data_IF_303111064828
#
_entry.id   IF_303111064828
#
_cell.length_a   1.000
_cell.length_b   1.000
_cell.length_c   1.000
_cell.angle_alpha   90.00
_cell.angle_beta   90.00
_cell.angle_gamma   90.00
#
_symmetry.space_group_name_H-M   'P 1'
#
loop_
_entity.id
_entity.type
_entity.pdbx_description
1 polymer ?
#
# COMPACT_ATOMS: atom_id res chain seq x y z
N UNK A 1 -3.89 10.52 15.59
CA UNK A 1 -3.30 9.21 16.81
C UNK A 1 -2.91 8.44 16.39
N UNK A 2 -1.68 8.33 15.73
CA UNK A 2 -1.24 6.67 15.99
C UNK A 2 -1.77 5.59 16.67
N UNK A 3 -1.90 4.06 16.22
CA UNK A 3 -2.63 3.03 16.45
C UNK A 3 -1.69 2.21 16.17
N UNK A 4 -1.20 1.59 17.62
CA UNK A 4 -0.25 0.05 17.08
C UNK A 4 -0.80 -0.77 16.66
N UNK A 5 -1.04 -1.41 15.49
CA UNK A 5 -1.36 -2.48 15.35
C UNK A 5 -0.21 -3.68 14.39
N UNK A 6 -0.45 -5.01 14.55
CA UNK A 6 -0.02 -5.84 14.14
C UNK A 6 -0.23 -6.38 12.40
N UNK A 7 0.97 -6.69 11.64
CA UNK A 7 1.13 -6.45 10.28
C UNK A 7 0.68 -8.19 10.32
N UNK A 8 -0.71 -8.65 10.18
CA UNK A 8 -1.06 -9.64 9.67
C UNK A 8 -0.25 -10.87 8.54
N UNK A 9 0.70 -10.20 7.78
CA UNK A 9 1.40 -10.82 7.01
C UNK A 9 2.71 -11.13 7.52
N UNK A 10 3.54 -10.20 8.19
CA UNK A 10 4.70 -10.65 8.81
C UNK A 10 4.92 -10.42 10.10
N UNK A 11 4.17 -10.15 10.85
CA UNK A 11 3.86 -10.40 12.45
C UNK A 11 4.70 -9.07 13.24
N UNK A 12 4.76 -8.08 12.21
CA UNK A 12 5.46 -6.59 12.80
C UNK A 12 4.61 -5.80 13.38
N UNK A 13 4.92 -5.42 14.58
CA UNK A 13 4.21 -4.12 15.35
C UNK A 13 4.44 -3.05 14.40
N UNK A 14 3.64 -1.75 14.11
CA UNK A 14 4.09 -0.67 12.94
C UNK A 14 2.56 0.56 13.44
N UNK A 15 2.67 1.53 13.55
CA UNK A 15 1.96 2.86 13.64
C UNK A 15 0.91 3.12 12.63
N UNK A 16 -0.14 2.57 12.46
CA UNK A 16 -1.11 2.78 11.52
C UNK A 16 -1.98 3.97 11.85
N UNK A 17 -1.97 5.13 10.90
CA UNK A 17 -2.67 6.33 10.90
C UNK A 17 -3.66 6.21 9.82
N UNK A 18 -4.40 4.85 10.21
CA UNK A 18 -5.47 4.80 9.07
C UNK A 18 -6.92 6.59 9.43
N UNK A 19 -6.42 7.03 10.56
CA UNK A 19 -7.32 8.24 10.99
C UNK A 19 -6.94 9.56 10.61
N UNK A 20 -5.72 9.35 9.26
CA UNK A 20 -5.61 10.35 8.51
C UNK A 20 -4.55 10.15 7.64
N UNK A 21 -5.80 9.65 6.23
CA UNK A 21 -5.35 8.65 5.40
C UNK A 21 -4.18 9.33 5.04
N UNK A 22 -3.80 11.02 4.61
CA UNK A 22 -2.81 11.66 4.72
C UNK A 22 -1.15 11.24 4.80
N UNK A 23 -1.45 10.88 5.86
CA UNK A 23 -0.30 10.34 6.93
C UNK A 23 -0.03 8.60 6.67
N UNK A 24 -1.12 8.33 6.06
CA UNK A 24 -0.99 6.62 6.23
C UNK A 24 -0.01 5.94 5.16
N UNK A 25 0.72 5.14 5.40
CA UNK A 25 1.69 4.48 4.80
C UNK A 25 0.88 3.61 3.92
N UNK A 26 -0.63 3.11 3.79
CA UNK A 26 -1.28 2.72 2.43
C UNK A 26 -1.23 3.94 1.68
N UNK A 27 -1.13 4.97 1.79
CA UNK A 27 -1.33 6.04 0.80
C UNK A 27 -0.14 6.90 0.73
N UNK A 28 0.98 6.69 0.98
CA UNK A 28 2.33 6.40 0.41
C UNK A 28 2.95 6.00 -0.91
N UNK A 29 2.25 4.21 -0.31
CA UNK A 29 2.45 3.64 -1.66
C UNK A 29 1.93 3.32 -2.43
N UNK A 30 2.18 3.19 -3.64
CA UNK A 30 1.61 3.40 -4.99
C UNK A 30 1.19 2.41 -5.14
N UNK A 31 -0.28 1.71 -5.25
CA UNK A 31 -0.57 0.21 -5.90
C UNK A 31 -1.42 0.08 -6.75
N UNK A 32 -1.14 -0.84 -7.55
CA UNK A 32 -2.38 -1.31 -8.80
C UNK A 32 -3.69 -1.23 -8.30
N UNK A 33 -4.75 -1.32 -9.21
CA UNK A 33 -6.40 -1.35 -8.57
C UNK A 33 -6.38 -3.45 -8.26
N UNK A 34 -5.45 -3.85 -8.73
CA UNK A 34 -5.39 -5.60 -8.50
C UNK A 34 -4.65 -5.24 -7.19
N UNK A 35 -3.64 -4.70 -7.31
CA UNK A 35 -2.68 -4.78 -5.75
C UNK A 35 -3.94 -4.56 -4.55
N UNK A 36 -4.98 -3.31 -4.93
CA UNK A 36 -5.36 -3.24 -3.90
C UNK A 36 -7.05 -4.27 -3.75
N UNK A 37 -7.32 -4.41 -4.76
CA UNK A 37 -8.12 -5.64 -4.61
C UNK A 37 -8.37 -6.65 -3.97
N UNK A 38 -6.69 -7.45 -4.17
CA UNK A 38 -6.24 -8.44 -3.41
C UNK A 38 -5.40 -7.92 -2.02
N UNK A 39 -5.89 -6.74 -1.42
CA UNK A 39 -5.49 -6.95 -0.11
C UNK A 39 -6.89 -6.91 0.24
N UNK A 40 -7.99 -6.14 0.43
CA UNK A 40 -8.59 -5.87 0.69
C UNK A 40 -9.88 -6.98 0.84
N UNK A 41 -9.49 -8.13 -0.39
CA UNK A 41 -9.88 -9.64 -0.11
C UNK A 41 -8.99 -10.28 1.02
N UNK A 42 -7.36 -10.20 0.89
CA UNK A 42 -7.06 -11.12 1.58
C UNK A 42 -6.46 -11.17 3.03
N UNK A 43 -5.92 -9.92 3.02
CA UNK A 43 -6.19 -9.23 4.28
C UNK A 43 -7.20 -8.27 5.34
N UNK A 44 -7.64 -8.79 6.22
CA UNK A 44 -8.71 -7.92 7.12
C UNK A 44 -8.56 -6.61 8.08
N UNK A 45 -7.37 -6.31 8.00
CA UNK A 45 -6.33 -5.78 9.06
C UNK A 45 -5.38 -5.11 7.48
N UNK A 46 -4.63 -3.35 8.30
CA UNK A 46 -3.28 -3.39 7.60
C UNK A 46 -2.33 -3.57 7.65
N UNK A 47 -1.47 -3.12 6.44
CA UNK A 47 -0.28 -4.00 6.43
C UNK A 47 0.53 -2.85 6.38
N UNK A 48 1.79 -3.48 7.65
CA UNK A 48 3.11 -2.27 7.82
C UNK A 48 3.39 -1.59 6.56
N UNK A 49 4.55 -1.03 6.22
CA UNK A 49 4.82 -0.04 4.93
C UNK A 49 5.95 -1.02 4.49
N UNK A 50 6.47 -2.21 4.91
CA UNK A 50 7.16 -2.61 4.35
C UNK A 50 6.69 -3.54 3.49
N UNK A 51 5.69 -4.24 3.70
CA UNK A 51 4.98 -5.27 3.20
C UNK A 51 3.66 -4.67 2.42
N UNK A 52 3.68 -3.60 2.51
CA UNK A 52 2.86 -2.75 0.98
C UNK A 52 4.03 -2.09 -0.04
N UNK A 53 5.32 -2.06 0.27
CA UNK A 53 6.11 -1.42 -0.40
C UNK A 53 6.54 -3.07 -1.04
N UNK A 54 6.65 -4.37 -0.52
CA UNK A 54 6.92 -5.15 -1.28
C UNK A 54 5.52 -5.53 -1.89
N UNK A 55 4.65 -5.36 -1.85
CA UNK A 55 3.47 -5.63 -2.40
C UNK A 55 3.33 -4.95 -4.19
N UNK A 56 3.90 -3.31 -3.72
CA UNK A 56 3.87 -2.60 -5.26
C UNK A 56 5.33 -3.11 -5.95
N UNK A 57 6.84 -3.38 -5.33
CA UNK A 57 7.79 -4.26 -5.95
C UNK A 57 7.28 -5.35 -7.02
N UNK A 58 6.46 -6.30 -6.92
CA UNK A 58 5.77 -7.29 -7.05
C UNK A 58 6.28 -8.66 -6.58
N UNK A 59 6.46 -8.66 -5.42
CA UNK A 59 7.98 -9.39 -4.55
C UNK A 59 6.42 -10.16 -3.98
N UNK A 60 5.08 -10.15 -3.46
CA UNK A 60 4.12 -10.61 -3.27
C UNK A 60 3.33 -11.29 -4.36
N UNK A 61 3.17 -12.50 -4.45
CA UNK A 61 2.67 -13.53 -5.39
C UNK A 61 0.92 -13.19 -5.13
N UNK A 62 0.71 -12.30 -6.23
CA UNK A 62 -0.84 -11.95 -6.02
C UNK A 62 -1.32 -11.73 -7.47
N UNK A 63 -2.35 -12.88 -7.81
CA UNK A 63 -2.68 -13.16 -9.30
C UNK A 63 -2.78 -11.80 -10.30
N UNK A 64 -2.25 -12.30 -11.54
CA UNK A 64 -2.22 -12.05 -13.12
C UNK A 64 -1.53 -10.35 -13.27
N UNK A 65 -0.79 -11.00 -13.79
CA UNK A 65 -0.17 -10.27 -15.16
C UNK A 65 -1.23 -9.03 -15.73
N UNK A 66 -0.78 -7.77 -15.82
CA UNK A 66 -1.18 -7.19 -17.33
C UNK A 66 -0.52 -6.29 -17.01
N UNK A 67 0.92 -5.88 -17.56
CA UNK A 67 1.45 -4.33 -17.49
C UNK A 67 1.27 -3.47 -18.40
N UNK A 68 0.73 -2.19 -18.10
CA UNK A 68 0.94 -0.84 -19.17
C UNK A 68 0.29 0.06 -18.02
N UNK A 69 1.22 0.93 -18.02
CA UNK A 69 1.61 2.41 -17.58
C UNK A 69 1.23 3.00 -16.62
N UNK A 70 1.93 3.21 -15.52
CA UNK A 70 1.89 4.10 -14.69
C UNK A 70 3.01 5.39 -15.08
N UNK A 71 2.35 5.93 -16.41
CA UNK A 71 3.18 7.06 -16.51
C UNK A 71 3.14 8.47 -15.78
N UNK A 72 4.14 8.85 -15.36
CA UNK A 72 4.39 9.98 -15.05
C UNK A 72 3.51 11.22 -14.33
N UNK A 73 3.10 10.85 -12.88
CA UNK A 73 2.88 12.44 -12.57
C UNK A 73 4.05 13.25 -12.36
N UNK A 74 3.99 13.55 -13.75
CA UNK A 74 4.73 15.59 -13.69
C UNK A 74 4.45 16.36 -12.54
N UNK A 75 5.42 16.85 -12.09
CA UNK A 75 5.37 17.85 -11.38
C UNK A 75 5.39 19.43 -11.95
N UNK A 76 4.72 20.60 -11.68
CA UNK A 76 4.34 21.44 -11.67
C UNK A 76 3.90 22.03 -12.65
N UNK A 77 3.17 23.15 -12.51
CA UNK A 77 3.20 25.14 -12.80
C UNK A 77 1.56 25.61 -13.11
N UNK A 78 1.58 26.26 -12.34
CA UNK A 78 0.19 26.74 -12.08
C UNK A 78 0.93 28.45 -12.11
N UNK A 79 0.86 29.22 -13.41
CA UNK A 79 1.43 30.36 -13.25
C UNK A 79 0.40 30.96 -14.02
#
# INVERSE_FOLDING_TARGET
MPMQKVCPRCGATFECMHNDILQCHCASVRLSPEQHAYLKETYPDCLCHACLTQLAAGNIPYINKSRENDKESIDSEQR
#
